data_IF_651461831085
#
_entry.id   IF_651461831085
#
_cell.length_a   1.000
_cell.length_b   1.000
_cell.length_c   1.000
_cell.angle_alpha   90.00
_cell.angle_beta   90.00
_cell.angle_gamma   90.00
#
_symmetry.space_group_name_H-M   'P 1'
#
loop_
_entity.id
_entity.type
_entity.pdbx_description
1 polymer ?
#
# COMPACT_ATOMS: atom_id res chain seq x y z
N UNK A 1 36.13 -24.26 71.97
CA UNK A 1 35.49 -23.22 71.68
C UNK A 1 35.57 -23.95 70.03
N UNK A 2 34.83 -23.55 69.62
CA UNK A 2 34.45 -24.33 68.07
C UNK A 2 35.16 -24.58 67.20
N UNK A 3 35.93 -25.40 66.52
CA UNK A 3 36.65 -25.78 65.52
C UNK A 3 35.18 -25.63 64.03
N UNK A 4 34.89 -24.16 63.38
CA UNK A 4 33.84 -24.63 62.49
C UNK A 4 34.46 -24.38 60.99
N UNK A 5 34.42 -26.18 60.44
CA UNK A 5 35.13 -26.26 58.64
C UNK A 5 33.50 -25.77 58.29
N UNK A 6 34.41 -24.88 57.52
CA UNK A 6 33.50 -24.71 56.15
C UNK A 6 33.85 -24.94 54.68
N UNK A 7 32.53 -25.95 54.29
CA UNK A 7 32.52 -26.65 53.14
C UNK A 7 32.60 -25.90 51.78
N UNK A 8 33.46 -25.36 51.17
CA UNK A 8 33.33 -25.05 50.21
C UNK A 8 33.33 -25.78 49.07
N UNK A 9 32.02 -25.52 48.52
CA UNK A 9 31.76 -26.60 47.43
C UNK A 9 30.86 -25.79 46.41
N UNK A 10 31.87 -25.59 45.57
CA UNK A 10 31.59 -24.88 44.29
C UNK A 10 31.53 -25.49 42.76
N UNK A 11 29.91 -25.41 42.83
CA UNK A 11 29.85 -26.52 41.55
C UNK A 11 29.70 -25.55 40.54
N UNK A 12 30.89 -25.43 39.80
CA UNK A 12 30.88 -24.69 38.35
C UNK A 12 30.40 -25.80 37.02
N UNK A 13 29.28 -25.59 37.32
CA UNK A 13 28.37 -25.93 35.99
C UNK A 13 28.73 -24.87 34.66
N UNK A 14 29.65 -25.20 34.14
CA UNK A 14 30.44 -24.80 33.12
C UNK A 14 29.56 -25.76 31.43
N UNK A 15 28.44 -24.41 31.31
CA UNK A 15 27.86 -24.45 30.27
C UNK A 15 28.20 -24.15 29.09
N UNK A 16 29.32 -24.85 28.24
CA UNK A 16 30.33 -25.01 27.27
C UNK A 16 29.05 -24.69 25.87
N UNK A 17 28.51 -23.48 25.68
CA UNK A 17 28.34 -23.20 24.32
C UNK A 17 29.04 -22.96 23.41
N UNK A 18 29.24 -24.07 22.61
CA UNK A 18 29.94 -24.30 21.71
C UNK A 18 28.94 -23.84 20.99
N UNK A 19 28.89 -22.94 19.99
CA UNK A 19 28.89 -22.32 18.47
C UNK A 19 29.61 -23.25 17.63
N UNK A 20 29.18 -24.09 17.13
CA UNK A 20 29.60 -25.21 15.38
C UNK A 20 28.99 -24.20 14.99
N UNK A 21 29.96 -23.28 13.97
CA UNK A 21 30.19 -22.60 13.01
C UNK A 21 29.95 -23.68 12.04
N UNK A 22 28.53 -23.83 11.29
CA UNK A 22 29.42 -24.53 9.86
C UNK A 22 30.04 -23.72 8.96
N UNK A 23 30.85 -23.89 9.09
CA UNK A 23 31.95 -23.30 7.81
C UNK A 23 31.34 -23.88 6.43
N UNK A 24 30.46 -24.63 6.50
CA UNK A 24 30.03 -25.34 4.88
C UNK A 24 29.21 -23.93 4.33
N UNK A 25 28.73 -23.02 4.58
CA UNK A 25 28.31 -22.02 3.85
C UNK A 25 29.23 -21.46 2.88
N UNK A 26 29.51 -22.20 1.86
CA UNK A 26 29.79 -21.88 0.71
C UNK A 26 28.65 -21.51 -0.43
N UNK A 27 28.39 -19.63 0.04
CA UNK A 27 27.55 -19.41 -0.40
C UNK A 27 27.79 -19.33 -2.21
N UNK A 28 27.01 -19.88 -2.74
CA UNK A 28 26.64 -20.20 -4.12
C UNK A 28 26.40 -19.23 -5.17
N UNK A 29 27.27 -18.11 -4.98
CA UNK A 29 26.88 -16.98 -5.61
C UNK A 29 26.91 -16.43 -7.34
N UNK A 30 26.31 -17.68 -8.04
CA UNK A 30 25.95 -17.74 -9.24
C UNK A 30 24.22 -18.02 -9.15
N UNK A 31 24.02 -17.82 -8.17
CA UNK A 31 22.32 -17.29 -8.22
C UNK A 31 22.09 -15.66 -8.29
N UNK A 32 21.47 -15.73 -9.37
CA UNK A 32 21.27 -14.62 -9.57
C UNK A 32 19.62 -13.80 -8.70
N UNK A 33 20.50 -12.66 -7.85
CA UNK A 33 19.20 -12.88 -7.08
C UNK A 33 17.92 -12.01 -7.35
N UNK A 34 17.98 -11.41 -8.78
CA UNK A 34 16.68 -10.99 -9.57
C UNK A 34 15.31 -12.32 -9.47
N UNK A 35 15.62 -13.40 -9.69
CA UNK A 35 15.45 -15.05 -9.03
C UNK A 35 14.45 -14.99 -8.42
N UNK A 36 14.95 -13.93 -6.99
CA UNK A 36 14.72 -13.81 -5.24
C UNK A 36 13.29 -13.15 -5.17
N UNK A 37 13.46 -11.57 -5.98
CA UNK A 37 12.31 -10.37 -5.52
C UNK A 37 10.89 -10.94 -6.84
N UNK A 38 9.88 -10.86 -5.75
CA UNK A 38 8.87 -11.01 -6.04
C UNK A 38 8.61 -10.03 -7.19
N UNK A 39 8.32 -10.34 -8.22
CA UNK A 39 7.83 -9.55 -8.57
C UNK A 39 8.79 -9.39 -10.17
N UNK A 40 8.61 -8.17 -10.64
CA UNK A 40 9.51 -7.65 -11.90
C UNK A 40 11.07 -7.25 -11.14
N UNK A 41 12.33 -7.74 -11.68
CA UNK A 41 13.37 -7.37 -11.13
C UNK A 41 13.92 -5.84 -10.85
N UNK A 42 12.92 -4.65 -10.53
CA UNK A 42 13.03 -3.31 -10.58
C UNK A 42 12.89 -3.22 -9.46
N UNK A 43 13.95 -1.88 -8.67
CA UNK A 43 13.54 -1.89 -7.48
C UNK A 43 12.96 -0.35 -8.03
N UNK A 44 12.03 -0.14 -7.16
CA UNK A 44 11.49 1.23 -7.28
C UNK A 44 11.25 2.53 -6.27
N UNK A 45 12.07 3.60 -6.70
CA UNK A 45 12.69 4.27 -5.63
C UNK A 45 11.79 5.54 -5.82
N UNK A 46 11.00 6.23 -4.59
CA UNK A 46 10.38 7.50 -4.55
C UNK A 46 11.40 8.50 -4.25
N UNK A 47 11.48 9.41 -5.00
CA UNK A 47 12.50 10.95 -4.59
C UNK A 47 11.44 11.33 -3.87
N UNK A 48 11.05 12.02 -2.50
CA UNK A 48 10.21 12.95 -2.28
C UNK A 48 11.23 14.63 -2.04
N UNK A 49 10.76 15.31 -2.45
CA UNK A 49 11.36 16.58 -1.84
C UNK A 49 10.66 17.45 -1.95
N UNK A 50 11.28 19.38 -1.20
CA UNK A 50 10.27 20.41 -1.66
C UNK A 50 9.88 20.29 -2.48
N UNK A 51 8.39 21.00 -3.08
CA UNK A 51 7.91 21.47 -4.16
C UNK A 51 7.07 22.63 -4.60
N UNK A 52 6.82 22.78 -3.38
CA UNK A 52 6.12 24.40 -2.61
C UNK A 52 6.77 25.31 -1.79
N UNK A 53 6.28 26.55 -2.23
CA UNK A 53 7.22 27.76 -1.01
C UNK A 53 8.35 28.02 -1.47
N UNK A 54 8.77 26.89 -2.63
CA UNK A 54 10.87 27.37 -2.82
C UNK A 54 10.77 28.53 -3.25
N UNK A 55 12.23 29.24 -3.38
CA UNK A 55 12.51 30.44 -4.25
C UNK A 55 12.81 29.61 -5.26
N UNK A 56 13.74 30.51 -6.45
CA UNK A 56 14.17 29.76 -8.12
C UNK A 56 15.07 29.51 -7.30
N UNK A 57 16.12 29.44 -6.51
CA UNK A 57 17.22 28.83 -5.72
C UNK A 57 17.16 27.61 -5.14
N UNK A 58 15.95 27.25 -4.83
CA UNK A 58 15.85 26.26 -4.06
C UNK A 58 15.24 25.18 -4.75
N UNK A 59 14.58 25.63 -5.91
CA UNK A 59 13.74 24.76 -7.17
C UNK A 59 15.03 24.17 -7.96
N UNK A 60 15.81 24.94 -8.00
CA UNK A 60 16.91 24.48 -8.56
C UNK A 60 18.04 23.65 -7.73
N UNK A 61 18.01 23.52 -6.46
CA UNK A 61 18.88 22.48 -5.94
C UNK A 61 18.17 21.82 -6.27
N UNK A 62 16.71 21.30 -5.42
CA UNK A 62 15.79 20.22 -5.45
C UNK A 62 16.02 19.19 -6.93
N UNK A 63 15.77 20.05 -8.25
CA UNK A 63 16.19 19.60 -9.47
C UNK A 63 17.43 19.20 -9.74
N UNK A 64 18.70 19.57 -9.13
CA UNK A 64 19.93 18.93 -9.05
C UNK A 64 19.87 17.97 -8.48
N UNK A 65 19.42 17.76 -7.08
CA UNK A 65 19.71 16.43 -6.55
C UNK A 65 19.11 15.73 -7.52
N UNK A 66 17.71 15.43 -7.68
CA UNK A 66 16.88 14.76 -8.77
C UNK A 66 17.84 14.04 -9.78
N UNK A 67 18.29 15.47 -10.70
CA UNK A 67 19.07 14.71 -11.79
C UNK A 67 20.26 13.55 -11.14
N UNK A 68 21.06 14.03 -10.23
CA UNK A 68 21.87 12.82 -9.19
C UNK A 68 21.61 11.78 -8.75
N UNK A 69 20.20 11.88 -8.65
CA UNK A 69 19.48 10.50 -8.04
C UNK A 69 19.10 9.56 -9.41
N UNK A 70 18.60 10.55 -10.58
CA UNK A 70 18.61 9.50 -11.84
C UNK A 70 20.26 9.06 -12.45
N UNK A 71 21.04 9.80 -12.02
CA UNK A 71 22.41 9.51 -12.74
C UNK A 71 23.23 8.52 -11.70
N UNK A 72 22.79 8.34 -11.02
CA UNK A 72 23.37 7.58 -9.29
C UNK A 72 22.65 6.51 -9.99
N UNK A 73 21.62 6.03 -9.89
CA UNK A 73 20.64 4.92 -9.73
C UNK A 73 20.36 4.52 -11.53
N UNK A 74 19.69 4.75 -11.87
CA UNK A 74 18.64 4.56 -13.29
C UNK A 74 19.79 3.72 -14.26
N UNK A 75 20.80 3.76 -14.53
CA UNK A 75 21.75 3.42 -15.08
C UNK A 75 22.66 1.84 -14.35
N UNK A 76 22.16 1.51 -13.05
CA UNK A 76 23.15 1.61 -12.43
C UNK A 76 22.28 -0.29 -12.03
N UNK A 77 23.02 -1.45 -12.56
CA UNK A 77 22.66 -2.38 -12.65
C UNK A 77 23.32 -3.38 -11.08
N UNK A 78 22.51 -3.59 -10.03
CA UNK A 78 22.71 -4.13 -9.14
C UNK A 78 22.18 -5.92 -9.15
N UNK A 79 23.02 -6.58 -9.28
CA UNK A 79 23.05 -8.13 -9.80
C UNK A 79 21.83 -8.13 -10.04
N UNK A 80 21.63 -7.71 -12.04
CA UNK A 80 20.80 -7.95 -12.97
C UNK A 80 18.81 -7.35 -12.52
N UNK A 81 19.36 -6.28 -11.29
CA UNK A 81 18.26 -5.38 -10.64
C UNK A 81 18.28 -3.98 -11.20
N UNK A 82 16.88 -3.59 -11.81
CA UNK A 82 17.08 -2.24 -12.31
C UNK A 82 16.71 -1.31 -10.79
N UNK A 83 16.54 -0.05 -11.66
CA UNK A 83 15.70 0.89 -10.89
C UNK A 83 15.25 1.80 -11.43
N UNK A 84 13.87 2.17 -10.62
CA UNK A 84 13.04 3.27 -11.59
C UNK A 84 12.67 3.83 -10.12
N UNK A 85 12.92 5.65 -10.70
CA UNK A 85 12.62 6.31 -10.09
C UNK A 85 11.05 7.50 -10.36
N UNK A 86 10.33 7.20 -8.64
CA UNK A 86 9.26 8.12 -9.25
C UNK A 86 10.09 9.85 -8.86
N UNK A 87 9.23 10.63 -9.32
CA UNK A 87 9.38 11.92 -8.37
C UNK A 87 8.43 12.89 -9.08
N UNK A 88 7.47 13.50 -7.75
CA UNK A 88 6.32 13.98 -7.85
C UNK A 88 6.45 15.17 -8.84
N UNK A 89 7.65 15.79 -8.46
CA UNK A 89 7.84 17.35 -9.64
C UNK A 89 8.09 16.86 -11.01
N UNK A 90 8.00 15.49 -11.33
CA UNK A 90 7.48 15.27 -12.90
C UNK A 90 6.30 15.15 -13.38
N UNK A 91 5.26 14.84 -12.52
CA UNK A 91 4.13 13.81 -12.28
C UNK A 91 2.82 14.53 -12.14
N UNK A 92 3.37 15.24 -10.99
CA UNK A 92 2.05 15.71 -10.08
C UNK A 92 2.63 17.13 -9.43
N UNK A 93 3.78 17.84 -10.11
CA UNK A 93 3.98 18.97 -9.49
C UNK A 93 2.73 20.26 -9.52
N UNK A 94 3.19 21.30 -8.99
CA UNK A 94 2.53 22.18 -8.65
C UNK A 94 1.92 23.10 -10.04
N UNK A 95 0.59 23.25 -10.14
CA UNK A 95 0.47 23.78 -11.01
C UNK A 95 -0.08 22.46 -12.68
N UNK A 96 0.00 21.42 -12.86
CA UNK A 96 -0.42 20.57 -13.15
C UNK A 96 -2.06 20.75 -13.01
N UNK A 97 -2.51 19.27 -14.38
CA UNK A 97 -4.18 19.19 -14.29
C UNK A 97 -4.65 18.58 -13.25
N UNK A 98 -3.79 18.05 -12.43
CA UNK A 98 -4.25 17.46 -11.36
C UNK A 98 -5.12 17.74 -10.06
N UNK A 99 -5.84 17.36 -9.50
CA UNK A 99 -6.73 18.21 -8.05
C UNK A 99 -6.37 17.84 -7.26
N UNK A 100 -6.17 17.99 -6.22
CA UNK A 100 -5.38 17.97 -5.05
C UNK A 100 -5.78 16.74 -4.13
N UNK A 101 -6.92 15.95 -4.41
CA UNK A 101 -7.49 14.68 -4.18
C UNK A 101 -6.46 13.66 -5.07
N UNK A 102 -6.22 13.80 -6.31
CA UNK A 102 -5.73 13.24 -7.26
C UNK A 102 -4.24 12.92 -7.04
N UNK A 103 -3.66 14.02 -6.88
CA UNK A 103 -2.09 14.10 -6.62
C UNK A 103 -2.05 13.49 -5.42
N UNK A 104 -3.10 13.49 -3.56
CA UNK A 104 -2.92 12.68 -2.53
C UNK A 104 -2.57 11.32 -3.09
N UNK A 105 -3.56 11.06 -3.76
CA UNK A 105 -3.79 9.34 -4.28
C UNK A 105 -2.92 8.91 -4.87
N UNK A 106 -2.27 9.51 -6.27
CA UNK A 106 -0.91 9.07 -6.91
C UNK A 106 0.41 8.98 -6.01
N UNK A 107 0.71 10.14 -5.32
CA UNK A 107 1.81 9.99 -4.56
C UNK A 107 1.42 9.36 -3.52
N UNK A 108 0.34 8.48 -2.72
CA UNK A 108 0.36 7.64 -1.87
C UNK A 108 0.61 6.33 -2.08
N UNK A 109 0.02 6.06 -3.22
CA UNK A 109 0.20 4.77 -3.81
C UNK A 109 1.40 4.43 -4.45
N UNK A 110 1.89 5.95 -5.15
CA UNK A 110 3.53 5.55 -5.64
C UNK A 110 4.88 5.72 -4.48
N UNK A 111 4.36 6.36 -2.99
CA UNK A 111 4.71 5.86 -1.51
C UNK A 111 5.11 5.00 -1.32
N UNK A 112 3.78 3.96 -0.86
CA UNK A 112 3.66 3.29 -0.42
C UNK A 112 4.08 1.98 -1.72
N UNK A 113 4.00 2.24 -2.79
CA UNK A 113 4.51 0.49 -3.14
C UNK A 113 6.28 0.73 -3.32
N UNK A 114 6.82 1.86 -3.30
CA UNK A 114 8.12 1.99 -3.39
C UNK A 114 9.01 0.84 -2.63
N UNK A 115 10.01 0.57 -2.85
CA UNK A 115 11.08 -0.04 -2.07
C UNK A 115 11.85 0.39 -1.56
N UNK A 116 12.24 1.57 -1.66
CA UNK A 116 12.42 2.63 -1.06
C UNK A 116 12.24 4.02 -0.94
N UNK A 117 12.27 5.19 -0.11
CA UNK A 117 12.09 6.05 -0.40
C UNK A 117 13.04 7.31 -0.48
N UNK A 118 13.75 8.10 -0.83
CA UNK A 118 15.01 9.17 -0.45
C UNK A 118 14.29 10.21 -0.58
N UNK A 119 14.25 11.32 0.98
CA UNK A 119 14.07 12.07 1.01
C UNK A 119 15.15 13.40 1.03
N UNK A 120 14.55 14.33 0.01
CA UNK A 120 15.21 15.83 0.25
C UNK A 120 14.66 16.71 1.06
N UNK A 121 15.44 16.70 2.14
CA UNK A 121 15.24 17.68 3.22
C UNK A 121 15.98 18.73 3.64
N UNK A 122 16.33 19.37 2.78
CA UNK A 122 17.26 20.81 2.90
C UNK A 122 16.50 21.77 2.87
N UNK A 123 14.92 21.78 3.16
CA UNK A 123 14.01 22.92 3.05
C UNK A 123 13.03 22.04 4.15
N UNK A 124 11.90 22.91 4.64
CA UNK A 124 11.23 22.21 5.35
C UNK A 124 9.47 22.22 4.23
N UNK A 125 8.92 21.23 4.44
CA UNK A 125 7.84 20.98 3.05
C UNK A 125 6.88 20.14 4.14
N UNK A 126 5.52 20.50 4.12
CA UNK A 126 4.69 19.71 4.17
C UNK A 126 4.45 18.78 3.98
N UNK A 127 4.58 18.47 2.50
CA UNK A 127 4.15 17.82 1.48
C UNK A 127 5.05 16.24 1.95
N UNK A 128 6.51 16.83 2.28
CA UNK A 128 7.45 15.68 2.32
C UNK A 128 7.29 15.04 3.65
N UNK A 129 6.43 16.27 4.55
CA UNK A 129 6.17 15.37 5.63
C UNK A 129 5.35 14.22 6.13
N UNK A 130 3.98 15.21 5.01
CA UNK A 130 3.39 13.75 5.11
C UNK A 130 3.59 12.52 4.25
N UNK A 131 4.31 12.46 3.54
CA UNK A 131 5.03 11.35 2.67
C UNK A 131 5.71 10.95 3.52
N UNK A 132 6.64 11.18 4.68
CA UNK A 132 7.37 10.27 5.34
C UNK A 132 6.44 9.45 6.27
N UNK A 133 5.12 10.13 6.55
CA UNK A 133 4.13 9.10 7.44
C UNK A 133 3.68 8.37 6.83
N UNK A 134 3.65 8.48 5.24
CA UNK A 134 3.23 7.49 4.50
C UNK A 134 4.19 6.30 4.19
N UNK A 135 5.38 6.54 4.36
CA UNK A 135 6.58 5.29 3.80
C UNK A 135 6.66 5.06 5.10
N UNK A 136 6.64 5.82 6.56
CA UNK A 136 6.91 4.96 7.87
C UNK A 136 5.57 3.98 8.05
N UNK A 137 4.08 4.40 7.89
CA UNK A 137 3.17 3.37 8.39
C UNK A 137 3.42 2.39 7.18
N UNK A 138 3.80 2.40 5.48
CA UNK A 138 3.89 1.32 4.61
C UNK A 138 5.54 0.54 5.00
N UNK A 139 6.07 0.74 5.93
CA UNK A 139 7.25 0.55 6.32
C UNK A 139 8.78 0.35 5.01
N UNK A 140 8.40 1.10 4.18
CA UNK A 140 9.14 1.66 2.92
C UNK A 140 10.64 2.21 3.61
N UNK A 141 11.56 1.67 3.65
CA UNK A 141 12.72 2.12 4.65
C UNK A 141 13.65 3.69 3.68
N UNK A 142 14.23 4.26 4.17
CA UNK A 142 14.26 5.58 3.63
C UNK A 142 16.00 5.76 3.82
N UNK A 143 16.46 6.81 2.81
CA UNK A 143 17.61 7.66 2.64
C UNK A 143 17.31 9.11 2.91
N UNK A 144 17.94 9.84 3.77
CA UNK A 144 17.80 10.96 4.28
C UNK A 144 19.15 11.82 3.44
N UNK A 145 18.60 13.16 2.77
CA UNK A 145 19.65 13.83 1.57
C UNK A 145 19.55 15.36 2.17
N UNK A 146 20.50 15.71 3.38
CA UNK A 146 20.68 16.83 4.18
C UNK A 146 21.53 17.82 3.89
N UNK A 147 21.81 18.91 3.57
CA UNK A 147 22.90 20.06 3.59
C UNK A 147 23.12 20.59 4.39
N UNK A 148 24.50 20.11 4.57
CA UNK A 148 25.38 20.59 5.77
C UNK A 148 24.41 21.94 6.24
N UNK A 149 24.38 22.13 7.23
CA UNK A 149 23.84 23.27 8.22
C UNK A 149 21.97 23.27 8.16
N UNK A 150 21.66 22.30 7.22
CA UNK A 150 20.71 22.35 7.08
C UNK A 150 19.79 21.85 8.50
N UNK A 151 19.05 22.75 9.02
CA UNK A 151 17.94 22.00 10.59
C UNK A 151 16.44 20.97 10.08
N UNK A 152 16.87 19.55 9.85
CA UNK A 152 15.70 18.61 9.81
C UNK A 152 14.95 18.41 11.41
N UNK A 153 13.75 18.67 11.01
CA UNK A 153 12.71 18.36 11.61
C UNK A 153 13.12 17.40 13.29
N UNK A 154 13.12 17.53 14.33
CA UNK A 154 12.87 16.25 15.39
C UNK A 154 11.72 15.09 14.88
N UNK A 155 10.86 15.39 14.42
CA UNK A 155 9.92 14.53 14.59
C UNK A 155 10.15 13.68 13.00
N UNK A 156 10.68 14.17 11.97
CA UNK A 156 10.98 13.34 10.78
C UNK A 156 12.11 13.04 11.54
N UNK A 157 13.13 13.30 12.55
CA UNK A 157 14.22 12.29 12.44
C UNK A 157 13.75 11.17 13.67
N UNK A 158 12.70 11.34 14.37
CA UNK A 158 12.25 9.94 15.47
C UNK A 158 11.23 9.09 14.38
N UNK A 159 11.14 9.72 13.29
CA UNK A 159 9.97 8.75 12.70
C UNK A 159 10.13 7.06 12.24
N UNK A 160 9.28 6.23 13.16
CA UNK A 160 9.77 5.13 13.36
C UNK A 160 10.19 3.96 11.50
N UNK A 161 10.59 4.78 10.49
CA UNK A 161 11.00 4.09 9.62
C UNK A 161 12.50 3.97 9.53
N UNK A 162 13.22 2.22 8.84
CA UNK A 162 14.62 2.11 8.81
C UNK A 162 15.36 3.19 8.13
N UNK A 163 16.17 3.93 8.58
CA UNK A 163 16.85 4.57 7.77
C UNK A 163 18.22 4.24 7.09
N UNK A 164 18.49 3.71 6.37
CA UNK A 164 19.35 2.86 5.28
C UNK A 164 20.52 3.85 5.72
N UNK A 165 20.64 5.12 5.13
CA UNK A 165 21.76 6.39 4.98
C UNK A 165 21.44 7.54 5.50
N UNK A 166 22.03 8.27 5.60
CA UNK A 166 21.57 10.03 6.15
C UNK A 166 22.98 10.46 5.42
N UNK A 167 22.91 10.96 4.12
CA UNK A 167 23.80 11.56 3.83
C UNK A 167 24.05 12.92 3.93
N UNK A 168 24.86 13.81 4.20
CA UNK A 168 25.04 15.10 4.43
C UNK A 168 25.85 15.68 3.64
N UNK A 169 25.42 16.65 2.85
CA UNK A 169 26.90 17.41 1.69
C UNK A 169 26.23 18.22 1.43
N UNK A 170 27.86 19.20 1.52
CA UNK A 170 28.22 20.26 1.06
C UNK A 170 27.48 21.15 -0.05
N UNK A 171 27.78 20.56 -1.43
CA UNK A 171 27.20 20.95 -2.63
C UNK A 171 26.95 19.57 -3.40
N UNK A 172 26.65 19.41 -4.60
CA UNK A 172 25.91 18.72 -5.55
C UNK A 172 27.17 17.81 -5.85
N UNK A 173 28.44 17.68 -6.09
CA UNK A 173 29.68 17.06 -6.38
C UNK A 173 30.03 15.89 -5.37
N UNK A 174 29.59 16.87 -3.94
CA UNK A 174 29.67 16.23 -2.70
C UNK A 174 28.49 15.04 -2.14
N UNK A 175 27.33 15.76 -2.91
CA UNK A 175 26.21 14.52 -3.16
C UNK A 175 26.27 13.60 -3.70
N UNK A 176 26.63 13.83 -5.12
CA UNK A 176 27.07 12.31 -6.01
C UNK A 176 27.95 11.58 -5.73
N UNK A 177 29.17 12.31 -5.32
CA UNK A 177 30.44 10.96 -4.62
C UNK A 177 29.57 10.57 -3.54
N UNK A 178 29.08 11.09 -2.12
CA UNK A 178 28.69 10.53 -1.47
C UNK A 178 27.56 9.30 -1.45
N UNK A 179 26.85 9.60 -2.60
CA UNK A 179 25.29 8.60 -3.18
C UNK A 179 26.21 7.30 -3.59
N UNK A 180 27.25 7.73 -4.55
CA UNK A 180 28.18 6.67 -5.47
C UNK A 180 28.69 5.27 -3.99
N UNK A 181 29.65 5.80 -3.61
CA UNK A 181 30.20 5.36 -2.27
C UNK A 181 29.52 4.50 -1.14
N UNK A 182 27.84 4.92 -0.95
CA UNK A 182 27.19 4.32 -0.31
C UNK A 182 26.11 3.38 -0.98
N UNK A 183 26.06 3.49 -2.38
CA UNK A 183 25.13 2.48 -3.48
C UNK A 183 25.14 1.62 -3.29
N UNK A 184 26.56 0.40 -3.28
CA UNK A 184 26.31 -1.12 -2.80
C UNK A 184 25.50 -1.36 -1.63
N UNK A 185 26.05 -0.44 -0.69
CA UNK A 185 25.72 -0.65 0.80
C UNK A 185 23.59 -0.57 0.89
N UNK A 186 23.03 0.78 0.52
CA UNK A 186 22.09 0.77 0.29
C UNK A 186 21.20 0.15 -0.90
N UNK A 187 22.07 -0.40 -1.77
CA UNK A 187 20.81 -1.07 -2.95
C UNK A 187 21.02 -3.09 -2.01
N UNK A 188 22.17 -3.46 -1.40
CA UNK A 188 21.86 -4.68 -0.75
C UNK A 188 21.07 -4.41 0.17
N UNK A 189 20.68 -3.69 1.29
CA UNK A 189 19.54 -3.03 1.91
C UNK A 189 18.21 -3.18 1.57
N UNK A 190 18.07 -2.39 0.64
CA UNK A 190 16.90 -2.15 0.18
C UNK A 190 16.12 -3.71 -0.74
N UNK A 191 17.18 -4.43 -1.48
CA UNK A 191 16.96 -5.80 -2.07
C UNK A 191 16.27 -6.50 -0.87
N UNK A 192 17.36 -6.87 0.55
CA UNK A 192 16.46 -7.44 1.19
C UNK A 192 15.41 -7.26 1.90
N UNK A 193 15.11 -5.82 1.97
CA UNK A 193 14.09 -4.99 2.15
C UNK A 193 12.31 -5.58 1.38
N UNK A 194 12.78 -5.41 0.26
CA UNK A 194 11.69 -5.45 -1.12
C UNK A 194 11.37 -7.04 -0.80
N UNK A 195 12.52 -8.23 -0.58
CA UNK A 195 12.04 -9.68 -0.58
C UNK A 195 10.93 -9.82 0.24
N UNK A 196 10.98 -9.20 1.59
CA UNK A 196 10.36 -8.94 2.41
C UNK A 196 9.32 -8.84 2.53
N UNK A 197 8.98 -7.54 2.31
CA UNK A 197 7.86 -6.44 2.07
C UNK A 197 6.93 -6.56 0.52
N UNK A 198 7.57 -7.04 -0.23
CA UNK A 198 6.56 -7.10 -1.52
C UNK A 198 5.67 -8.16 -1.63
N UNK A 199 5.70 -9.70 -0.83
CA UNK A 199 5.18 -10.44 -0.61
C UNK A 199 3.66 -10.33 0.44
N UNK A 200 4.03 -9.53 1.42
CA UNK A 200 3.32 -8.75 1.94
C UNK A 200 2.17 -7.89 1.84
N UNK A 201 2.22 -6.92 0.40
CA UNK A 201 1.72 -5.68 -0.34
C UNK A 201 0.88 -6.82 -1.54
N UNK A 202 1.66 -7.98 -1.65
CA UNK A 202 0.70 -8.19 -2.75
C UNK A 202 -0.30 -9.55 -2.40
N UNK A 203 -0.32 -9.68 -0.92
CA UNK A 203 -0.93 -10.49 -0.04
C UNK A 203 -2.21 -9.90 0.13
N UNK A 204 -1.90 -8.52 0.24
CA UNK A 204 -3.23 -7.54 1.04
C UNK A 204 -3.48 -6.89 0.01
N UNK A 205 -3.61 -6.90 -1.44
CA UNK A 205 -3.91 -6.48 -2.47
C UNK A 205 -4.91 -7.71 -2.56
N UNK A 206 -4.47 -9.06 -2.56
CA UNK A 206 -5.65 -9.93 -2.71
C UNK A 206 -6.73 -10.27 -1.88
N UNK A 207 -6.67 -9.09 -0.85
CA UNK A 207 -7.60 -9.29 0.48
C UNK A 207 -9.21 -8.78 -0.21
N UNK A 208 -9.29 -7.88 -0.96
CA UNK A 208 -10.04 -7.35 -1.65
C UNK A 208 -10.86 -6.50 -1.00
N UNK A 209 -10.46 -5.90 -0.28
CA UNK A 209 -11.06 -4.85 0.87
C UNK A 209 -12.17 -3.40 0.32
N UNK A 210 -11.18 -3.03 -0.66
CA UNK A 210 -11.83 -2.26 -1.33
C UNK A 210 -13.38 -2.57 -2.33
N UNK A 211 -13.28 -3.83 -2.85
CA UNK A 211 -14.33 -4.74 -3.45
C UNK A 211 -15.42 -4.99 -2.22
N UNK A 212 -14.85 -5.66 -1.20
CA UNK A 212 -15.75 -6.21 -0.05
C UNK A 212 -16.38 -4.75 0.48
N UNK A 213 -15.89 -3.42 0.16
CA UNK A 213 -16.30 -2.01 0.41
C UNK A 213 -17.72 -1.92 -0.15
N UNK A 214 -17.01 -1.73 -1.80
CA UNK A 214 -18.46 -1.65 -2.64
C UNK A 214 -19.64 -2.51 -2.49
N UNK A 215 -18.90 -4.02 -2.38
CA UNK A 215 -20.00 -5.11 -2.51
C UNK A 215 -21.03 -4.66 -1.39
N UNK A 216 -20.72 -4.16 0.13
CA UNK A 216 -21.55 -4.15 1.26
C UNK A 216 -22.40 -2.90 1.00
N UNK A 217 -21.40 -1.69 0.03
CA UNK A 217 -22.62 -0.79 0.42
C UNK A 217 -23.99 -0.97 -0.84
N UNK A 218 -23.36 -1.75 -2.04
CA UNK A 218 -24.58 -1.87 -3.20
C UNK A 218 -25.73 -2.86 -2.18
N UNK A 219 -25.61 -3.71 -1.90
CA UNK A 219 -26.34 -4.67 -0.60
C UNK A 219 -27.02 -4.22 0.70
N UNK A 220 -26.60 -3.05 1.05
CA UNK A 220 -27.32 -2.22 2.01
C UNK A 220 -27.86 -0.48 1.61
N UNK A 221 -27.43 -0.19 0.04
CA UNK A 221 -27.66 0.88 -0.32
C UNK A 221 -27.23 1.91 0.26
N UNK A 222 -25.88 2.15 0.67
CA UNK A 222 -25.29 3.00 1.16
C UNK A 222 -24.23 3.94 0.36
N UNK A 223 -24.59 4.92 0.28
CA UNK A 223 -23.94 6.27 -0.80
C UNK A 223 -22.64 6.21 -0.11
N UNK A 224 -21.75 6.75 -1.46
CA UNK A 224 -20.05 7.42 -0.78
C UNK A 224 -20.26 8.38 0.08
N UNK A 225 -21.04 9.38 -0.41
CA UNK A 225 -21.52 10.45 0.75
C UNK A 225 -22.04 10.16 2.12
N UNK A 226 -22.66 9.46 2.42
CA UNK A 226 -23.24 8.93 3.47
C UNK A 226 -21.97 8.04 4.15
N UNK A 227 -21.34 7.00 3.69
CA UNK A 227 -20.43 6.16 4.01
C UNK A 227 -18.69 7.57 4.56
N UNK A 228 -18.72 8.08 3.69
CA UNK A 228 -17.70 9.37 3.74
C UNK A 228 -17.93 10.47 5.08
N UNK A 229 -19.25 10.54 5.30
CA UNK A 229 -19.62 11.41 6.29
C UNK A 229 -19.65 10.79 7.64
N UNK A 230 -19.78 9.67 7.63
CA UNK A 230 -19.96 8.46 9.13
C UNK A 230 -18.87 8.31 9.61
N UNK A 231 -17.61 8.39 8.51
CA UNK A 231 -16.53 7.67 8.87
C UNK A 231 -15.32 8.65 8.81
N UNK A 232 -15.65 10.07 8.90
CA UNK A 232 -14.79 11.32 8.77
C UNK A 232 -14.14 11.26 7.52
N UNK A 233 -14.01 10.43 6.06
CA UNK A 233 -13.53 10.09 5.52
C UNK A 233 -13.63 10.95 4.05
N UNK A 234 -12.79 11.64 2.93
CA UNK A 234 -13.72 12.30 1.70
C UNK A 234 -13.75 11.20 1.22
N UNK A 235 -15.57 11.09 0.69
CA UNK A 235 -16.04 10.55 -0.38
C UNK A 235 -15.18 10.11 -1.81
N UNK A 236 -14.37 10.59 -1.87
CA UNK A 236 -13.29 10.37 -3.21
C UNK A 236 -12.27 9.67 -3.23
N UNK A 237 -12.10 9.32 -1.09
CA UNK A 237 -10.84 8.56 -1.05
C UNK A 237 -11.38 7.37 -1.03
N UNK A 238 -12.94 6.63 -0.40
CA UNK A 238 -13.74 5.44 -0.30
C UNK A 238 -13.85 5.18 -1.48
N UNK A 239 -13.92 5.98 -2.13
CA UNK A 239 -14.26 5.55 -3.96
C UNK A 239 -12.96 4.55 -4.83
N UNK A 240 -11.72 5.53 -4.24
CA UNK A 240 -10.14 5.51 -5.34
C UNK A 240 -9.73 4.41 -4.03
N UNK A 241 -10.11 3.81 -3.24
CA UNK A 241 -10.17 2.40 -1.91
C UNK A 241 -11.14 1.39 -2.63
N UNK A 242 -12.12 1.38 -3.23
CA UNK A 242 -13.41 0.60 -3.91
C UNK A 242 -12.43 0.24 -5.17
N UNK A 243 -11.64 0.93 -5.97
CA UNK A 243 -11.50 0.82 -7.67
C UNK A 243 -10.00 0.86 -7.68
N UNK A 244 -9.37 0.88 -6.38
CA UNK A 244 -7.84 0.56 -6.75
C UNK A 244 -7.39 -0.58 -5.32
N UNK A 245 -7.38 -1.73 -5.49
CA UNK A 245 -6.73 -2.51 -4.38
C UNK A 245 -5.52 -2.76 -3.69
N UNK A 246 -4.82 -1.64 -4.27
CA UNK A 246 -3.14 -1.40 -3.49
C UNK A 246 -3.35 -0.39 -2.64
N UNK A 247 -4.30 0.76 -2.94
CA UNK A 247 -4.50 1.51 -1.90
C UNK A 247 -5.55 0.79 -0.56
N UNK A 248 -5.51 -0.57 -0.20
CA UNK A 248 -6.01 -1.18 0.55
C UNK A 248 -5.21 -1.01 1.93
N UNK A 249 -3.81 -1.03 1.37
CA UNK A 249 -2.45 -0.52 2.41
C UNK A 249 -2.54 0.62 2.94
N UNK A 250 -3.70 1.60 2.01
CA UNK A 250 -3.33 2.97 2.66
C UNK A 250 -4.10 3.31 3.95
N UNK A 251 -4.91 2.64 4.44
CA UNK A 251 -6.10 2.83 5.31
C UNK A 251 -5.36 2.43 6.88
N UNK A 252 -5.67 2.76 6.99
CA UNK A 252 -4.93 2.75 8.92
C UNK A 252 -6.21 1.77 9.47
N UNK A 253 -6.10 0.94 10.43
CA UNK A 253 -6.54 0.26 11.04
C UNK A 253 -7.71 0.65 11.65
N UNK A 254 -7.56 2.29 11.94
CA UNK A 254 -8.94 2.53 13.01
C UNK A 254 -9.79 3.04 11.51
N UNK A 255 -9.02 3.68 10.25
CA UNK A 255 -9.95 4.21 8.81
C UNK A 255 -10.71 2.91 8.47
N UNK A 256 -10.17 1.01 8.42
CA UNK A 256 -11.05 0.41 8.45
C UNK A 256 -11.95 -0.69 9.30
N UNK A 257 -11.65 -0.29 10.75
CA UNK A 257 -13.26 -0.50 11.86
C UNK A 257 -14.04 0.38 11.43
N UNK A 258 -14.03 1.85 11.40
CA UNK A 258 -14.68 2.74 11.01
C UNK A 258 -15.53 2.26 9.70
N UNK A 259 -14.77 2.29 8.88
CA UNK A 259 -15.70 1.93 7.42
C UNK A 259 -16.56 0.02 7.58
N UNK A 260 -16.11 -0.57 8.13
CA UNK A 260 -16.37 -1.91 8.62
C UNK A 260 -17.67 -2.15 9.55
N UNK A 261 -17.88 -0.94 10.55
CA UNK A 261 -19.02 -0.64 11.32
C UNK A 261 -20.35 0.14 10.94
N UNK A 262 -19.73 0.68 9.66
CA UNK A 262 -21.37 1.29 8.67
C UNK A 262 -21.76 0.59 8.01
N UNK A 263 -20.95 -0.26 6.78
CA UNK A 263 -21.18 -1.53 6.24
C UNK A 263 -21.50 -2.77 6.52
N UNK A 264 -21.59 -3.01 7.66
CA UNK A 264 -22.01 -4.15 8.70
C UNK A 264 -20.77 -5.38 8.58
N UNK A 265 -19.83 -4.88 8.18
CA UNK A 265 -18.86 -5.66 8.47
C UNK A 265 -17.65 -5.98 9.70
N UNK A 266 -17.09 -7.07 9.85
CA UNK A 266 -16.12 -7.09 11.05
C UNK A 266 -14.31 -7.21 10.21
N UNK A 267 -13.42 -6.31 11.26
CA UNK A 267 -12.11 -6.21 10.48
C UNK A 267 -11.71 -7.99 11.39
N UNK A 268 -11.16 -8.51 10.49
CA UNK A 268 -10.31 -9.69 11.15
C UNK A 268 -8.95 -9.82 10.91
N UNK A 269 -8.16 -9.27 11.59
CA UNK A 269 -6.77 -9.57 11.78
C UNK A 269 -5.85 -11.04 12.03
N UNK A 270 -5.73 -11.57 11.80
CA UNK A 270 -4.73 -12.69 12.00
C UNK A 270 -3.17 -12.63 11.75
N UNK A 271 -2.61 -12.67 12.95
CA UNK A 271 -1.19 -12.80 12.65
C UNK A 271 -0.53 -14.21 12.08
N UNK A 272 0.36 -14.27 10.35
CA UNK A 272 0.91 -13.39 9.99
C UNK A 272 0.11 -12.52 8.52
N UNK A 273 -1.17 -12.91 8.65
CA UNK A 273 -2.12 -12.08 7.01
C UNK A 273 -1.82 -11.11 7.60
N UNK A 274 -2.58 -10.02 6.31
CA UNK A 274 -3.04 -9.00 6.14
C UNK A 274 -4.78 -8.72 6.65
N UNK A 275 -5.04 -7.36 7.32
CA UNK A 275 -5.99 -6.74 7.55
C UNK A 275 -7.46 -7.62 6.39
N UNK A 276 -8.48 -8.04 6.73
CA UNK A 276 -9.54 -8.18 6.08
C UNK A 276 -10.67 -8.22 6.34
N UNK A 277 -11.43 -7.98 6.13
CA UNK A 277 -13.49 -7.38 5.86
C UNK A 277 -14.01 -8.44 5.57
N UNK A 278 -14.63 -8.94 6.63
CA UNK A 278 -15.62 -10.12 6.79
C UNK A 278 -17.36 -9.89 7.18
N UNK A 279 -18.25 -9.84 5.68
CA UNK A 279 -19.44 -9.33 6.25
C UNK A 279 -19.89 -10.29 7.34
N UNK A 280 -20.68 -9.55 7.81
CA UNK A 280 -21.74 -9.92 9.28
C UNK A 280 -23.13 -10.52 8.93
N UNK A 281 -23.51 -10.04 7.62
CA UNK A 281 -24.79 -10.60 7.07
C UNK A 281 -25.19 -11.82 6.56
N UNK A 282 -26.60 -11.85 6.94
CA UNK A 282 -26.89 -12.98 6.53
C UNK A 282 -26.52 -14.17 5.54
N UNK A 283 -26.14 -15.27 5.72
CA UNK A 283 -25.94 -16.16 4.18
C UNK A 283 -26.44 -16.04 3.40
N UNK A 284 -26.42 -15.66 2.20
CA UNK A 284 -26.72 -15.63 0.98
C UNK A 284 -26.88 -16.79 0.23
N UNK A 285 -27.85 -16.91 -0.58
CA UNK A 285 -26.87 -18.42 -1.61
C UNK A 285 -25.91 -18.45 -2.50
N UNK A 286 -25.26 -18.97 -2.42
CA UNK A 286 -24.37 -19.08 -3.75
C UNK A 286 -24.47 -18.48 -5.30
N UNK A 287 -25.82 -18.52 -5.51
CA UNK A 287 -25.94 -17.95 -6.65
C UNK A 287 -26.16 -16.14 -6.49
N UNK A 288 -27.03 -16.41 -5.51
CA UNK A 288 -26.69 -14.42 -5.02
C UNK A 288 -26.12 -13.94 -4.45
N UNK A 289 -24.81 -14.50 -4.28
CA UNK A 289 -23.46 -14.43 -3.57
C UNK A 289 -22.50 -13.61 -4.85
N UNK A 290 -22.87 -14.89 -6.04
CA UNK A 290 -21.71 -14.71 -7.23
C UNK A 290 -22.44 -13.76 -8.24
N UNK A 291 -23.81 -13.49 -8.10
CA UNK A 291 -24.68 -12.20 -8.84
C UNK A 291 -23.69 -11.24 -8.49
N UNK A 292 -23.99 -10.81 -6.91
CA UNK A 292 -23.38 -9.37 -6.19
C UNK A 292 -22.46 -9.44 -6.83
N UNK A 293 -21.00 -10.39 -6.75
CA UNK A 293 -19.98 -10.15 -6.90
C UNK A 293 -19.58 -9.61 -8.27
N UNK A 294 -20.42 -10.16 -9.23
CA UNK A 294 -20.58 -10.04 -10.47
C UNK A 294 -21.14 -8.52 -11.19
N UNK A 295 -21.53 -8.00 -10.37
CA UNK A 295 -21.92 -6.73 -10.26
C UNK A 295 -21.19 -5.80 -9.84
N UNK A 296 -20.35 -6.04 -8.96
CA UNK A 296 -19.23 -5.40 -8.29
C UNK A 296 -18.15 -4.80 -9.25
N UNK A 297 -17.73 -6.37 -10.35
CA UNK A 297 -17.03 -6.17 -11.38
C UNK A 297 -17.47 -5.62 -12.47
N UNK A 298 -18.92 -5.30 -12.66
CA UNK A 298 -19.25 -4.95 -13.96
C UNK A 298 -19.21 -3.27 -13.59
N UNK A 299 -19.68 -2.80 -11.98
CA UNK A 299 -19.70 -1.43 -11.27
C UNK A 299 -17.66 -1.10 -11.78
N UNK A 300 -17.26 -1.82 -11.04
CA UNK A 300 -15.64 -1.32 -11.61
C UNK A 300 -14.85 -1.28 -12.88
N UNK A 301 -15.62 -2.64 -13.84
CA UNK A 301 -15.35 -2.36 -15.51
C UNK A 301 -15.78 -0.94 -16.29
N UNK A 302 -16.72 -0.28 -15.50
CA UNK A 302 -17.43 0.73 -16.07
C UNK A 302 -16.99 1.91 -16.08
N UNK A 303 -15.95 1.90 -15.12
CA UNK A 303 -15.04 2.83 -15.02
C UNK A 303 -15.66 4.80 -14.88
N UNK A 304 -16.61 4.64 -13.77
CA UNK A 304 -17.92 5.70 -13.46
C UNK A 304 -19.48 5.98 -14.33
N UNK A 305 -19.08 5.08 -15.69
CA UNK A 305 -19.97 5.25 -16.45
C UNK A 305 -21.58 4.70 -15.82
N UNK A 306 -21.70 3.89 -14.71
CA UNK A 306 -22.63 3.57 -13.95
C UNK A 306 -22.79 4.66 -12.87
N UNK A 307 -23.57 4.95 -12.55
CA UNK A 307 -24.23 5.78 -11.08
C UNK A 307 -24.41 4.95 -9.85
N UNK A 308 -24.34 5.27 -8.57
CA UNK A 308 -24.06 4.25 -7.80
C UNK A 308 -25.40 4.02 -7.41
N UNK A 309 -26.43 5.06 -7.80
CA UNK A 309 -27.87 4.74 -7.71
C UNK A 309 -28.31 3.82 -8.92
N UNK A 310 -28.03 3.81 -10.04
CA UNK A 310 -27.93 2.55 -10.90
C UNK A 310 -27.48 1.54 -10.33
N UNK A 311 -26.69 1.48 -9.64
CA UNK A 311 -26.02 0.21 -8.77
C UNK A 311 -26.84 -0.71 -8.45
N UNK A 312 -27.33 0.83 -7.29
CA UNK A 312 -28.60 -0.07 -6.37
C UNK A 312 -29.72 -0.25 -6.46
N UNK A 313 -30.16 0.41 -7.49
CA UNK A 313 -31.47 -0.37 -8.43
C UNK A 313 -31.45 -1.39 -8.83
N UNK A 314 -30.20 -1.64 -9.97
CA UNK A 314 -30.19 -3.00 -10.77
C UNK A 314 -30.22 -4.53 -9.45
N UNK A 315 -29.28 -3.99 -8.12
CA UNK A 315 -29.31 -5.18 -7.11
C UNK A 315 -30.73 -5.15 -6.70
N UNK A 316 -30.95 -4.16 -6.19
CA UNK A 316 -32.96 -4.39 -5.58
C UNK A 316 -33.33 -4.86 -7.00
N UNK A 317 -33.63 -4.50 -8.16
CA UNK A 317 -34.84 -5.52 -9.00
C UNK A 317 -34.19 -6.95 -9.54
N UNK A 318 -33.33 -7.13 -9.27
CA UNK A 318 -32.83 -8.36 -8.96
C UNK A 318 -33.10 -9.35 -7.90
N UNK A 319 -33.06 -8.51 -6.75
CA UNK A 319 -33.77 -9.28 -5.11
C UNK A 319 -34.81 -9.50 -5.50
N UNK A 320 -35.65 -8.47 -5.98
CA UNK A 320 -37.30 -8.66 -6.47
C UNK A 320 -37.60 -9.73 -7.17
N UNK A 321 -37.12 -9.86 -8.50
CA UNK A 321 -37.33 -10.71 -8.85
C UNK A 321 -36.92 -12.05 -8.75
N UNK A 322 -36.12 -12.44 -8.03
CA UNK A 322 -35.40 -13.79 -7.29
C UNK A 322 -36.97 -14.09 -6.23
N UNK A 323 -37.17 -13.06 -5.58
CA UNK A 323 -38.40 -13.50 -4.65
C UNK A 323 -39.67 -13.45 -5.08
N UNK A 324 -40.18 -13.11 -6.26
CA UNK A 324 -41.08 -13.05 -7.05
C UNK A 324 -41.09 -14.68 -7.53
N UNK A 325 -40.31 -15.20 -7.93
CA UNK A 325 -39.60 -16.29 -8.12
C UNK A 325 -39.77 -17.62 -7.69
N UNK A 326 -38.85 -17.29 -6.47
CA UNK A 326 -38.92 -17.90 -5.32
C UNK A 326 -40.35 -18.67 -4.84
N UNK A 327 -41.24 -17.70 -4.62
CA UNK A 327 -43.43 -17.41 -4.55
C UNK A 327 -43.60 -18.29 -5.45
N UNK A 328 -43.67 -18.64 -6.97
CA UNK A 328 -43.78 -19.04 -7.80
C UNK A 328 -43.21 -20.62 -8.20
N UNK A 329 -42.12 -20.48 -7.93
CA UNK A 329 -41.31 -21.85 -7.77
C UNK A 329 -42.37 -22.67 -6.77
N UNK A 330 -42.50 -22.46 -5.75
CA UNK A 330 -43.04 -22.84 -4.74
C UNK A 330 -44.32 -23.71 -5.08
N UNK A 331 -44.77 -23.39 -6.83
CA UNK A 331 -46.13 -23.52 -6.71
C UNK A 331 -45.88 -25.21 -7.94
N UNK A 332 -44.86 -24.79 -8.89
CA UNK A 332 -44.78 -25.49 -9.78
C UNK A 332 -43.71 -26.09 -10.75
N UNK A 333 -42.19 -25.43 -10.45
CA UNK A 333 -41.35 -25.68 -11.11
C UNK A 333 -39.66 -25.52 -10.40
N UNK A 334 -38.73 -26.36 -10.44
CA UNK A 334 -36.75 -26.00 -10.12
C UNK A 334 -36.80 -24.61 -10.24
N UNK A 335 -36.30 -23.76 -9.43
CA UNK A 335 -35.64 -22.67 -8.89
C UNK A 335 -34.55 -22.08 -9.83
N UNK A 336 -34.36 -21.23 -10.13
CA UNK A 336 -33.11 -20.52 -11.19
C UNK A 336 -32.11 -20.46 -10.18
N UNK A 337 -31.36 -21.29 -10.19
CA UNK A 337 -30.19 -21.12 -9.14
C UNK A 337 -28.87 -20.90 -10.01
N UNK A 338 -29.36 -19.91 -11.01
CA UNK A 338 -27.70 -19.81 -12.12
C UNK A 338 -27.60 -18.42 -11.51
N UNK A 339 -26.26 -17.93 -11.57
CA UNK A 339 -25.58 -16.18 -10.83
C UNK A 339 -25.82 -15.74 -12.53
N UNK A 340 -26.19 -14.30 -12.05
CA UNK A 340 -26.16 -13.15 -13.22
C UNK A 340 -24.91 -13.01 -13.48
N UNK A 341 -24.43 -12.97 -14.88
CA UNK A 341 -23.04 -12.99 -15.11
C UNK A 341 -22.75 -11.29 -15.18
N UNK A 342 -21.75 -11.26 -15.46
CA UNK A 342 -20.90 -9.10 -15.61
C UNK A 342 -21.77 -9.03 -17.13
N UNK A 343 -21.90 -10.29 -17.67
CA UNK A 343 -22.79 -9.68 -19.47
C UNK A 343 -24.02 -9.37 -19.07
N UNK A 344 -24.62 -10.32 -18.38
CA UNK A 344 -26.29 -10.41 -17.57
C UNK A 344 -26.49 -8.79 -17.58
N UNK A 345 -25.31 -8.25 -16.69
CA UNK A 345 -25.60 -6.89 -15.86
C UNK A 345 -25.62 -5.99 -16.69
N UNK A 346 -24.55 -5.71 -17.51
CA UNK A 346 -24.68 -5.18 -18.82
C UNK A 346 -25.93 -4.75 -19.48
N UNK A 347 -26.54 -6.22 -20.08
CA UNK A 347 -27.97 -6.21 -20.40
C UNK A 347 -28.82 -5.31 -20.00
N UNK A 348 -28.93 -5.41 -18.78
CA UNK A 348 -29.71 -5.16 -17.46
C UNK A 348 -29.90 -3.96 -17.40
N UNK A 349 -28.68 -3.56 -17.39
CA UNK A 349 -28.30 -1.75 -17.40
C UNK A 349 -28.71 -1.27 -18.41
N UNK A 350 -28.53 -1.94 -20.14
CA UNK A 350 -28.77 -0.87 -20.98
C UNK A 350 -30.40 -1.36 -21.35
N UNK A 351 -31.12 -2.20 -21.17
CA UNK A 351 -32.49 -2.10 -21.01
C UNK A 351 -33.47 -1.20 -20.13
N UNK A 352 -32.68 -0.90 -19.27
CA UNK A 352 -33.62 0.66 -18.66
C UNK A 352 -33.32 2.09 -18.89
N UNK A 353 -32.88 1.96 -19.80
CA UNK A 353 -32.91 3.70 -20.60
C UNK A 353 -33.61 3.95 -21.58
N UNK A 354 -35.24 2.79 -21.67
CA UNK A 354 -36.14 3.02 -22.28
C UNK A 354 -37.46 4.06 -21.97
N UNK A 355 -37.43 4.63 -20.62
CA UNK A 355 -38.58 5.44 -19.90
C UNK A 355 -37.95 6.82 -19.39
#
# INVERSE_FOLDING_TARGET
MSDDDFDDGGDEDGWSFSMDFDDDIQLGFNKTMSEELPGEPVIRIYAAGPLTNNDETANGECDEVRSILQRVFADYDYLGVQFEIYHPGEVTMPGSNHSAENVYVINYEQCVLADLVVFNVTQPSLGVGCESQIAADATVPRVVLAKIGSKVSRMFEGEFSTTLATIKYENRQDLELQLIQRREEICGAILESAIRRRPMLNDTSHQKIGQTILRQRILHGVTLDELAQRTDCKASWIHELEKNPRLALASSLMSLFRIAAEISCTVQCASPSPPKLVPNDTPMSVSESESLSNLVHYVLASDGRISEQRAFSLWHDFTEDMKEQSLEAVEYREGYDEALTVEDWRQRDGAGGLF
#
